data_IF_761217110402
#
_entry.id   IF_761217110402
#
_cell.length_a   1.000
_cell.length_b   1.000
_cell.length_c   1.000
_cell.angle_alpha   90.00
_cell.angle_beta   90.00
_cell.angle_gamma   90.00
#
_symmetry.space_group_name_H-M   'P 1'
#
loop_
_entity.id
_entity.type
_entity.pdbx_description
1 polymer ?
#
# COMPACT_ATOMS: atom_id res chain seq x y z
N UNK A 1 2.90 6.36 -21.84
CA UNK A 1 4.50 6.94 -22.30
C UNK A 1 3.69 7.81 -23.12
N UNK A 2 3.85 9.32 -22.91
CA UNK A 2 3.83 9.92 -23.81
C UNK A 2 4.58 10.59 -24.10
N UNK A 3 5.37 10.48 -25.42
CA UNK A 3 6.19 10.80 -26.14
C UNK A 3 6.08 11.91 -27.06
N UNK A 4 6.45 13.01 -26.88
CA UNK A 4 6.69 14.07 -27.64
C UNK A 4 5.51 14.91 -27.49
N UNK A 5 5.20 15.27 -26.20
CA UNK A 5 3.66 16.19 -26.10
C UNK A 5 4.05 16.77 -24.44
N UNK A 6 4.59 18.00 -24.14
CA UNK A 6 4.55 18.50 -23.06
C UNK A 6 3.84 17.95 -22.00
N UNK A 7 3.85 17.73 -21.08
CA UNK A 7 2.90 17.28 -19.92
C UNK A 7 3.00 18.35 -18.46
N UNK A 8 2.05 18.77 -18.67
CA UNK A 8 2.05 19.85 -17.65
C UNK A 8 1.62 18.96 -16.24
N UNK A 9 2.68 19.31 -15.20
CA UNK A 9 2.29 18.57 -13.93
C UNK A 9 2.40 19.72 -13.02
N UNK A 10 2.53 19.61 -11.65
CA UNK A 10 2.45 20.38 -10.63
C UNK A 10 3.81 20.80 -10.79
N UNK A 11 4.60 20.85 -11.20
CA UNK A 11 6.58 21.39 -11.40
C UNK A 11 6.50 22.45 -12.45
N UNK A 12 4.96 22.28 -13.28
CA UNK A 12 5.11 22.78 -14.50
C UNK A 12 4.44 21.99 -15.85
N UNK A 13 5.77 22.81 -17.10
CA UNK A 13 5.45 22.13 -18.37
C UNK A 13 6.62 20.93 -18.28
N UNK A 14 6.75 19.63 -18.66
CA UNK A 14 7.82 19.13 -18.93
C UNK A 14 7.85 18.22 -20.30
N UNK A 15 8.99 18.29 -21.35
CA UNK A 15 9.15 17.40 -22.54
C UNK A 15 9.84 16.08 -22.18
N UNK A 16 9.35 15.17 -22.38
CA UNK A 16 10.21 14.08 -22.17
C UNK A 16 10.84 13.85 -23.67
N UNK A 17 12.27 13.22 -23.28
CA UNK A 17 13.43 12.50 -24.46
C UNK A 17 12.71 11.11 -24.89
N UNK A 18 13.81 10.48 -25.95
CA UNK A 18 13.09 9.30 -26.55
C UNK A 18 13.35 7.97 -25.08
N UNK A 19 14.09 8.59 -24.20
CA UNK A 19 14.45 7.53 -23.18
C UNK A 19 13.17 7.65 -22.00
N UNK A 20 12.54 8.77 -22.20
CA UNK A 20 11.44 9.05 -20.99
C UNK A 20 12.35 10.21 -20.26
N UNK A 21 13.12 10.45 -20.41
CA UNK A 21 13.97 11.28 -19.65
C UNK A 21 12.86 13.12 -20.02
N UNK A 22 13.13 13.93 -18.84
CA UNK A 22 12.73 15.30 -18.52
C UNK A 22 13.56 16.10 -19.76
N UNK A 23 13.85 16.50 -20.86
CA UNK A 23 14.29 16.99 -21.88
C UNK A 23 14.34 18.70 -21.53
N UNK A 24 15.37 19.07 -21.32
CA UNK A 24 15.96 20.31 -20.49
C UNK A 24 16.71 20.77 -20.19
N UNK A 25 17.28 22.10 -19.72
CA UNK A 25 18.77 22.29 -18.96
C UNK A 25 18.74 22.46 -17.54
N UNK A 26 17.52 22.47 -17.06
CA UNK A 26 17.31 22.13 -15.76
C UNK A 26 15.96 21.84 -15.16
N UNK A 27 16.66 20.97 -13.81
CA UNK A 27 15.27 19.97 -13.28
C UNK A 27 14.80 21.22 -12.45
N UNK A 28 13.48 21.67 -12.00
CA UNK A 28 12.97 22.31 -11.15
C UNK A 28 12.61 21.07 -10.00
N UNK A 29 13.85 21.02 -8.98
CA UNK A 29 13.54 20.34 -7.95
C UNK A 29 12.38 20.82 -6.88
N UNK A 30 11.71 19.92 -6.83
CA UNK A 30 10.07 20.33 -6.67
C UNK A 30 9.91 18.92 -4.48
N UNK A 31 9.68 19.69 -3.99
CA UNK A 31 9.59 18.99 -2.43
C UNK A 31 8.21 19.41 -1.89
N UNK A 32 8.06 18.43 -1.65
CA UNK A 32 6.52 18.80 -0.49
C UNK A 32 6.85 18.78 0.63
N UNK A 33 6.71 20.97 0.74
CA UNK A 33 7.02 21.35 2.69
C UNK A 33 5.90 20.93 3.56
N UNK A 34 5.64 20.91 4.41
CA UNK A 34 4.70 21.16 5.59
C UNK A 34 4.53 22.43 5.78
N UNK A 35 3.91 23.02 5.54
CA UNK A 35 3.36 24.61 6.16
C UNK A 35 2.28 24.62 7.29
N UNK A 36 2.39 25.62 8.21
CA UNK A 36 1.35 25.75 8.65
C UNK A 36 0.34 26.66 8.18
N UNK A 37 -0.92 26.51 8.21
CA UNK A 37 -1.90 27.56 7.52
C UNK A 37 -2.94 27.73 8.04
N UNK A 38 -3.47 28.88 9.17
CA UNK A 38 -4.26 29.35 10.04
C UNK A 38 -4.69 27.44 10.96
N UNK A 39 -3.64 27.33 11.42
CA UNK A 39 -3.33 25.59 12.55
C UNK A 39 -3.49 24.78 11.94
N UNK A 40 -3.64 24.33 10.37
CA UNK A 40 -3.98 23.33 9.77
C UNK A 40 -2.83 23.44 8.69
N UNK A 41 -2.13 21.85 9.05
CA UNK A 41 -1.01 20.98 8.23
C UNK A 41 -1.13 21.30 7.00
N UNK A 42 -0.54 22.30 6.03
CA UNK A 42 -0.61 22.12 4.44
C UNK A 42 0.66 21.69 3.63
N UNK A 43 0.19 21.18 2.71
CA UNK A 43 1.56 20.40 1.97
C UNK A 43 1.81 21.59 0.78
N UNK A 44 3.04 22.44 0.93
CA UNK A 44 3.05 23.04 -0.53
C UNK A 44 3.91 22.28 -1.13
N UNK A 45 4.05 22.30 -2.23
CA UNK A 45 5.04 22.24 -3.49
C UNK A 45 5.89 23.37 -3.83
N UNK A 46 7.47 23.21 -3.11
CA UNK A 46 8.40 23.70 -3.00
C UNK A 46 8.97 23.86 -4.54
N UNK A 47 9.66 24.30 -5.51
CA UNK A 47 9.87 23.98 -6.62
C UNK A 47 11.00 25.17 -7.02
N UNK A 48 12.48 25.30 -6.18
CA UNK A 48 13.13 26.27 -6.77
C UNK A 48 13.27 27.25 -6.19
N UNK A 49 12.15 27.56 -5.12
CA UNK A 49 11.74 28.69 -4.01
C UNK A 49 10.19 29.28 -4.54
N UNK A 50 10.00 28.48 -6.20
CA UNK A 50 8.59 28.94 -6.39
C UNK A 50 7.38 27.97 -5.69
N UNK A 51 6.71 28.93 -5.38
CA UNK A 51 5.05 27.76 -4.47
C UNK A 51 4.60 27.67 -5.83
N UNK A 52 4.15 26.03 -5.86
CA UNK A 52 2.74 25.54 -6.24
C UNK A 52 2.04 25.00 -5.80
N UNK A 53 1.01 24.36 -5.97
CA UNK A 53 -0.39 24.29 -6.01
C UNK A 53 0.08 23.91 -3.91
N UNK A 54 -1.14 24.67 -3.56
CA UNK A 54 -1.00 24.14 -1.89
C UNK A 54 -2.13 22.60 -1.90
N UNK A 55 -1.67 21.63 -1.26
CA UNK A 55 -2.66 20.58 -0.65
C UNK A 55 -2.91 21.09 0.54
N UNK A 56 -4.66 21.42 0.86
CA UNK A 56 -4.45 21.29 2.46
C UNK A 56 -4.97 20.13 2.86
N UNK A 57 -4.87 19.43 3.78
CA UNK A 57 -5.09 18.44 4.46
C UNK A 57 -5.64 18.62 6.00
N UNK A 58 -7.35 18.46 6.08
CA UNK A 58 -7.39 18.82 7.17
C UNK A 58 -7.24 17.67 8.43
N UNK A 59 -6.23 17.68 9.83
CA UNK A 59 -5.84 17.44 10.85
C UNK A 59 -5.05 16.09 9.91
N UNK A 60 -4.63 14.79 10.54
CA UNK A 60 -3.56 13.49 10.23
C UNK A 60 -4.45 12.81 9.29
N UNK A 61 -4.30 12.96 8.05
CA UNK A 61 -5.25 11.53 7.60
C UNK A 61 -4.40 10.45 8.00
N UNK A 62 -5.33 9.49 8.80
CA UNK A 62 -5.50 8.26 9.48
C UNK A 62 -5.59 7.29 7.85
N UNK A 63 -4.67 6.58 7.66
CA UNK A 63 -4.78 5.49 7.02
C UNK A 63 -4.32 4.29 7.48
N UNK A 64 -5.47 3.58 7.20
CA UNK A 64 -5.97 1.77 7.90
C UNK A 64 -5.07 1.13 6.80
N UNK A 65 -4.05 0.15 7.37
CA UNK A 65 -3.65 -0.84 6.61
C UNK A 65 -4.55 -2.25 7.48
N UNK A 66 -5.26 -2.98 6.96
CA UNK A 66 -5.08 -4.35 7.07
C UNK A 66 -4.19 -5.66 7.17
N UNK A 67 -4.46 -6.42 8.42
CA UNK A 67 -3.82 -7.46 8.29
C UNK A 67 -4.41 -9.11 8.36
N UNK A 68 -4.20 -9.71 7.33
CA UNK A 68 -4.62 -11.22 7.53
C UNK A 68 -3.72 -11.72 8.21
N UNK A 69 -4.17 -12.16 10.06
CA UNK A 69 -3.08 -13.01 10.51
C UNK A 69 -3.99 -14.39 10.63
N UNK A 70 -3.00 -15.14 10.74
CA UNK A 70 -3.61 -16.60 11.37
C UNK A 70 -3.22 -16.92 13.14
N UNK A 71 -4.79 -15.91 13.54
CA UNK A 71 -4.49 -16.24 14.88
C UNK A 71 -5.38 -17.45 15.36
N UNK A 72 -6.28 -17.82 14.40
CA UNK A 72 -6.75 -19.50 14.44
C UNK A 72 -6.01 -20.05 13.63
N UNK A 73 -6.09 -21.43 13.84
CA UNK A 73 -5.87 -22.59 12.91
C UNK A 73 -4.05 -23.08 12.84
N UNK A 74 -4.07 -24.06 12.27
CA UNK A 74 -2.97 -24.70 12.06
C UNK A 74 -1.22 -23.82 12.31
N UNK A 75 -1.91 -23.04 12.21
CA UNK A 75 -0.16 -21.87 11.97
C UNK A 75 -0.08 -21.28 13.54
N UNK A 76 -1.12 -20.75 14.08
CA UNK A 76 -1.68 -20.34 15.47
C UNK A 76 -0.24 -19.34 16.15
N UNK A 77 0.19 -20.43 15.92
CA UNK A 77 1.53 -20.42 17.28
C UNK A 77 2.32 -19.12 16.48
N UNK A 78 2.40 -19.22 15.67
CA UNK A 78 3.00 -18.07 14.46
C UNK A 78 2.90 -16.04 14.74
N UNK A 79 1.06 -16.33 15.21
CA UNK A 79 0.25 -15.28 14.97
C UNK A 79 1.15 -14.21 15.45
N UNK A 80 1.63 -14.43 17.00
CA UNK A 80 2.37 -13.34 18.15
C UNK A 80 3.22 -12.70 16.96
N UNK A 81 4.27 -13.53 16.70
CA UNK A 81 5.12 -13.01 16.07
C UNK A 81 4.70 -11.98 14.99
N UNK A 82 3.94 -12.63 14.23
CA UNK A 82 3.28 -11.60 13.08
C UNK A 82 2.59 -10.25 13.21
N UNK A 83 1.61 -10.30 14.28
CA UNK A 83 1.44 -8.91 15.07
C UNK A 83 2.55 -8.10 15.77
N UNK A 84 3.58 -8.64 16.37
CA UNK A 84 4.46 -7.55 16.46
C UNK A 84 5.06 -6.95 15.63
N UNK A 85 5.75 -8.15 14.17
CA UNK A 85 6.19 -7.48 13.17
C UNK A 85 5.24 -6.11 12.36
N UNK A 86 4.24 -6.55 12.38
CA UNK A 86 3.09 -5.65 11.78
C UNK A 86 3.36 -3.80 12.80
N UNK A 87 3.14 -4.40 14.33
CA UNK A 87 3.60 -2.94 15.05
C UNK A 87 4.60 -2.44 14.54
N UNK A 88 6.01 -3.03 14.56
CA UNK A 88 7.04 -2.51 14.31
C UNK A 88 6.83 -1.64 13.28
N UNK A 89 6.26 -2.40 11.86
CA UNK A 89 6.37 -2.00 10.62
C UNK A 89 4.88 -0.34 10.71
N UNK A 90 3.92 -0.47 11.50
CA UNK A 90 2.90 0.94 11.87
C UNK A 90 4.06 2.00 12.48
N UNK A 91 4.84 1.68 14.15
CA UNK A 91 5.71 2.25 14.37
C UNK A 91 6.78 2.89 13.35
N UNK A 92 7.28 2.31 12.64
CA UNK A 92 8.48 2.79 11.64
C UNK A 92 7.51 3.79 10.75
N UNK A 93 6.52 3.53 10.16
CA UNK A 93 6.08 4.44 9.05
C UNK A 93 5.29 5.61 9.57
N UNK A 94 5.10 5.13 10.98
CA UNK A 94 4.51 6.92 11.54
C UNK A 94 5.87 7.87 12.09
N UNK A 95 6.99 6.88 11.93
CA UNK A 95 8.16 7.49 12.41
C UNK A 95 8.67 8.26 11.40
N UNK A 96 9.02 7.66 9.88
CA UNK A 96 9.85 8.06 8.76
C UNK A 96 9.05 8.75 7.68
N UNK A 97 7.75 8.83 7.87
CA UNK A 97 6.77 9.70 6.88
C UNK A 97 6.86 11.37 7.08
N UNK A 98 7.27 11.88 6.13
CA UNK A 98 7.01 13.58 6.23
C UNK A 98 6.11 14.02 6.41
N UNK A 99 5.17 13.10 5.68
CA UNK A 99 3.79 13.84 5.81
C UNK A 99 2.84 13.76 6.63
N UNK A 100 1.84 14.29 7.22
CA UNK A 100 1.02 14.32 8.56
C UNK A 100 0.31 13.33 8.40
N UNK A 101 0.24 12.29 7.53
CA UNK A 101 -0.33 10.82 8.23
C UNK A 101 -0.59 10.30 9.09
N UNK A 102 -1.04 9.30 9.84
CA UNK A 102 -1.05 8.60 11.03
C UNK A 102 -1.62 7.14 10.17
N UNK A 103 -0.58 5.91 10.04
CA UNK A 103 -0.98 4.64 9.93
C UNK A 103 -1.40 4.13 11.13
N UNK A 104 -2.30 2.66 10.60
CA UNK A 104 -3.38 2.08 11.72
C UNK A 104 -3.15 0.83 11.31
N UNK A 105 -2.57 -0.16 11.95
CA UNK A 105 -2.69 -1.61 11.30
C UNK A 105 -3.92 -2.41 11.92
N UNK A 106 -5.44 -2.63 11.38
CA UNK A 106 -5.89 -3.38 12.03
C UNK A 106 -6.17 -4.86 11.53
N UNK A 107 -5.97 -5.65 12.35
CA UNK A 107 -5.79 -6.95 12.48
C UNK A 107 -7.39 -7.87 12.07
N UNK A 108 -7.50 -9.06 11.18
CA UNK A 108 -8.69 -10.17 11.46
C UNK A 108 -8.12 -11.40 11.05
N UNK A 109 -8.35 -12.33 11.67
CA UNK A 109 -8.15 -13.95 11.34
C UNK A 109 -8.07 -14.48 9.75
N UNK A 110 -7.39 -14.77 9.59
CA UNK A 110 -7.29 -15.64 8.04
C UNK A 110 -7.63 -17.26 8.91
N UNK A 111 -7.16 -17.18 9.74
CA UNK A 111 -7.90 -18.74 10.44
C UNK A 111 -6.71 -19.96 8.98
N UNK A 112 -5.94 -19.93 8.68
CA UNK A 112 -4.70 -20.53 7.51
C UNK A 112 -6.16 -21.47 6.48
N UNK A 113 -6.99 -20.52 6.37
CA UNK A 113 -8.63 -21.12 6.04
C UNK A 113 -9.36 -20.18 5.32
N UNK A 114 -9.36 -20.49 3.67
CA UNK A 114 -10.46 -19.65 2.87
C UNK A 114 -11.24 -19.06 3.11
N UNK A 115 -12.45 -20.01 3.90
CA UNK A 115 -13.72 -18.94 4.49
C UNK A 115 -13.43 -18.52 5.09
N UNK A 116 -12.44 -18.65 6.45
CA UNK A 116 -11.98 -17.81 7.37
C UNK A 116 -11.37 -16.14 6.81
N UNK A 117 -10.72 -16.70 5.70
CA UNK A 117 -9.75 -15.23 5.54
C UNK A 117 -11.04 -14.56 4.93
N UNK A 118 -11.74 -14.89 3.88
CA UNK A 118 -12.61 -14.08 2.98
C UNK A 118 -13.51 -13.52 3.79
N UNK A 119 -14.04 -14.07 5.26
CA UNK A 119 -14.71 -12.85 6.26
C UNK A 119 -13.34 -12.10 6.95
N UNK A 120 -12.33 -12.09 6.96
CA UNK A 120 -11.70 -11.68 7.74
C UNK A 120 -11.43 -10.67 7.40
N UNK A 121 -11.33 -10.43 5.44
CA UNK A 121 -11.43 -9.67 4.03
C UNK A 121 -12.41 -8.34 4.56
N UNK A 122 -13.10 -8.93 4.54
CA UNK A 122 -14.44 -8.13 4.64
C UNK A 122 -14.93 -7.47 5.67
N UNK A 123 -14.29 -7.99 6.82
CA UNK A 123 -14.08 -7.36 8.31
C UNK A 123 -13.26 -5.79 7.58
N UNK A 124 -12.05 -5.99 7.29
CA UNK A 124 -11.02 -5.40 7.33
C UNK A 124 -11.58 -4.01 6.28
N UNK A 125 -11.61 -5.01 5.49
CA UNK A 125 -13.00 -3.73 4.35
C UNK A 125 -13.52 -2.93 4.93
N UNK A 126 -14.56 -3.30 5.77
CA UNK A 126 -15.86 -2.47 6.16
C UNK A 126 -15.32 -1.73 7.06
N UNK A 127 -14.26 -2.42 8.28
CA UNK A 127 -13.48 -1.32 8.91
C UNK A 127 -12.29 0.05 8.03
N UNK A 128 -12.63 -0.23 6.31
CA UNK A 128 -12.17 1.28 6.19
C UNK A 128 -11.13 0.98 5.58
N UNK A 129 -9.75 0.06 5.33
CA UNK A 129 -8.52 -0.49 4.96
C UNK A 129 -8.49 -0.11 3.17
N UNK A 130 -7.52 1.08 3.19
CA UNK A 130 -6.75 0.69 1.34
C UNK A 130 -5.74 -0.56 1.27
N UNK A 131 -5.62 -1.38 1.90
CA UNK A 131 -5.17 -2.17 1.39
C UNK A 131 -4.76 -3.72 2.67
N UNK A 132 -4.17 -4.83 2.20
CA UNK A 132 -4.01 -5.87 2.86
C UNK A 132 -3.04 -6.47 2.68
N UNK A 133 -2.17 -6.62 3.86
CA UNK A 133 -0.87 -7.63 3.90
C UNK A 133 -1.59 -8.42 4.67
N UNK A 134 -1.34 -10.11 4.10
CA UNK A 134 -1.77 -11.22 4.13
C UNK A 134 -2.22 -11.60 3.04
N UNK A 135 -2.66 -13.26 3.31
CA UNK A 135 -2.55 -13.88 4.20
C UNK A 135 -1.03 -14.60 4.36
N UNK A 136 -0.96 -15.71 4.96
CA UNK A 136 0.25 -15.98 5.48
C UNK A 136 0.29 -17.84 4.82
N UNK A 137 -1.05 -18.55 4.79
CA UNK A 137 -1.83 -19.81 4.00
C UNK A 137 -2.00 -19.43 2.21
N UNK A 138 -1.62 -20.05 1.33
CA UNK A 138 -2.31 -19.84 -0.04
C UNK A 138 -3.78 -19.55 -0.20
N UNK A 139 -4.16 -20.86 0.62
CA UNK A 139 -5.52 -21.03 0.64
C UNK A 139 -6.13 -20.33 1.50
N UNK A 140 -6.05 -19.34 2.40
CA UNK A 140 -6.51 -18.54 2.86
C UNK A 140 -6.43 -16.87 2.05
N UNK A 141 -5.20 -16.94 1.51
CA UNK A 141 -4.57 -15.90 0.25
C UNK A 141 -5.95 -15.92 -0.67
N UNK A 142 -5.71 -16.63 -1.44
CA UNK A 142 -6.65 -17.31 -2.37
C UNK A 142 -8.56 -17.12 -2.17
N UNK A 143 -8.76 -17.30 -0.50
CA UNK A 143 -10.15 -16.94 -0.51
C UNK A 143 -10.49 -15.66 -0.45
N UNK A 144 -9.27 -14.99 0.20
CA UNK A 144 -9.34 -13.35 1.04
C UNK A 144 -9.82 -12.77 -0.58
N UNK A 145 -8.64 -12.93 -1.55
CA UNK A 145 -8.27 -12.17 -2.91
C UNK A 145 -10.11 -12.29 -3.42
N UNK A 146 -10.74 -13.01 -3.52
CA UNK A 146 -11.96 -12.53 -3.72
C UNK A 146 -12.98 -11.74 -3.81
N UNK A 147 -12.80 -11.36 -1.92
CA UNK A 147 -13.33 -10.34 -1.68
C UNK A 147 -12.65 -8.76 -1.74
N UNK A 148 -11.68 -9.01 -1.72
CA UNK A 148 -10.50 -7.70 -1.73
C UNK A 148 -10.72 -7.20 -2.92
N UNK A 149 -10.75 -8.05 -3.93
CA UNK A 149 -10.34 -7.41 -5.71
C UNK A 149 -11.79 -6.76 -6.10
N UNK A 150 -12.63 -7.40 -5.59
CA UNK A 150 -14.69 -7.01 -5.83
C UNK A 150 -14.58 -5.56 -5.38
N UNK A 151 -13.66 -5.39 -4.06
CA UNK A 151 -13.88 -4.18 -3.16
C UNK A 151 -13.11 -3.34 -3.69
N UNK A 152 -12.01 -3.11 -4.52
CA UNK A 152 -11.01 -2.69 -5.36
C UNK A 152 -9.78 -2.03 -3.66
N UNK A 153 -9.36 -3.36 -3.11
CA UNK A 153 -8.27 -3.17 -2.33
C UNK A 153 -7.77 -3.85 -2.53
N UNK A 154 -6.43 -3.61 -2.85
CA UNK A 154 -5.30 -4.62 -3.26
C UNK A 154 -4.84 -5.36 -1.58
N UNK A 155 -4.26 -6.50 -2.16
CA UNK A 155 -3.37 -7.66 -1.45
C UNK A 155 -2.13 -7.92 -1.63
N UNK A 156 -1.16 -8.08 -0.13
CA UNK A 156 0.31 -8.57 -0.15
C UNK A 156 0.48 -9.51 0.48
N UNK A 157 0.52 -10.75 -0.25
CA UNK A 157 1.16 -12.00 0.59
C UNK A 157 2.25 -11.84 1.25
N UNK A 158 2.53 -12.01 2.43
CA UNK A 158 3.87 -12.13 3.15
C UNK A 158 4.59 -13.42 3.33
N UNK A 159 3.49 -14.38 2.65
CA UNK A 159 4.20 -16.12 2.80
C UNK A 159 3.52 -17.10 1.85
N UNK A 160 2.64 -16.72 1.12
CA UNK A 160 1.54 -17.68 0.40
C UNK A 160 2.66 -18.09 -1.15
N UNK A 161 2.99 -18.92 -1.08
CA UNK A 161 4.06 -19.53 -2.08
C UNK A 161 3.78 -20.80 -3.34
N UNK A 162 2.05 -20.65 -3.07
CA UNK A 162 1.96 -21.58 -3.84
C UNK A 162 1.70 -20.99 -5.72
N UNK A 163 1.78 -22.34 -6.44
CA UNK A 163 1.48 -21.64 -7.56
C UNK A 163 0.47 -21.10 -8.33
N UNK A 164 -0.80 -21.94 -7.98
CA UNK A 164 -1.75 -21.18 -8.00
C UNK A 164 -2.11 -20.06 -7.88
N UNK A 165 -1.40 -19.29 -6.76
CA UNK A 165 -1.79 -18.02 -6.26
C UNK A 165 -0.66 -17.01 -8.15
N UNK A 166 0.06 -17.49 -8.91
CA UNK A 166 0.36 -17.04 -9.52
C UNK A 166 -0.46 -17.06 -11.13
N UNK A 167 -1.18 -18.08 -10.80
CA UNK A 167 -2.15 -18.30 -12.28
C UNK A 167 -3.39 -17.62 -11.62
N UNK A 168 -3.80 -17.12 -10.81
CA UNK A 168 -5.02 -16.50 -10.59
C UNK A 168 -5.26 -15.24 -11.04
N UNK A 169 -6.42 -15.24 -11.24
CA UNK A 169 -7.05 -14.24 -12.51
C UNK A 169 -7.35 -13.07 -11.00
N UNK A 170 -6.69 -12.30 -10.07
CA UNK A 170 -6.64 -11.54 -9.50
C UNK A 170 -6.84 -9.65 -10.11
N UNK A 171 -7.16 -9.94 -11.31
CA UNK A 171 -7.34 -8.41 -11.72
C UNK A 171 -6.25 -7.30 -11.44
N UNK A 172 -5.03 -8.05 -11.02
CA UNK A 172 -3.59 -7.25 -10.61
C UNK A 172 -4.26 -6.82 -9.51
N UNK A 173 -4.31 -7.25 -7.99
CA UNK A 173 -4.77 -6.86 -6.95
C UNK A 173 -4.57 -7.55 -6.01
N UNK A 174 -3.55 -8.89 -6.14
CA UNK A 174 -2.82 -9.73 -5.31
C UNK A 174 -1.60 -9.83 -5.81
N UNK A 175 -0.58 -9.70 -5.44
CA UNK A 175 1.20 -9.69 -5.17
C UNK A 175 1.33 -10.18 -3.31
N UNK A 176 2.37 -10.60 -3.95
CA UNK A 176 3.49 -11.67 -3.01
C UNK A 176 4.86 -11.39 -2.49
N UNK A 177 5.71 -11.39 -1.53
CA UNK A 177 6.67 -11.17 -1.88
C UNK A 177 7.57 -12.39 -1.07
N UNK A 178 7.03 -13.70 -1.48
CA UNK A 178 7.83 -14.89 -1.39
C UNK A 178 7.78 -15.23 -2.95
N UNK A 179 8.70 -16.12 -3.26
CA UNK A 179 8.79 -16.70 -4.75
C UNK A 179 8.19 -17.98 -4.71
N UNK A 180 7.03 -18.38 -6.10
CA UNK A 180 6.80 -19.11 -5.91
C UNK A 180 7.48 -20.67 -6.17
N UNK A 181 6.57 -21.85 -5.11
CA UNK A 181 7.44 -23.27 -5.04
C UNK A 181 7.78 -23.89 -6.44
N UNK A 182 7.17 -23.21 -7.04
CA UNK A 182 7.83 -23.58 -9.18
C UNK A 182 9.01 -23.58 -9.16
N UNK A 183 9.50 -22.14 -8.43
CA UNK A 183 11.25 -22.05 -8.64
C UNK A 183 11.96 -22.82 -7.86
N UNK A 184 11.47 -23.24 -6.73
CA UNK A 184 12.26 -24.05 -6.14
C UNK A 184 12.66 -25.46 -6.31
N UNK A 185 11.88 -25.63 -7.36
CA UNK A 185 12.24 -27.45 -8.46
C UNK A 185 13.56 -26.97 -8.95
#
# INVERSE_FOLDING_TARGET
RVLGNGYHGASGTHTFDQVGDVAGSGYDVCQFVPVLVDGAMTLQLACNGHFGMALTFPGAAHIKIGMLNPITGPIAVYSPGFSIAAGVAETYMNTIQPLNFQFEVIQADSGCDGTTAATGAQTLIDAGVVGIAGAACSGATLGAIEVAKTAGVPMVSYASTSPAITNYDDDGYLFRVVPSDALQS
#
